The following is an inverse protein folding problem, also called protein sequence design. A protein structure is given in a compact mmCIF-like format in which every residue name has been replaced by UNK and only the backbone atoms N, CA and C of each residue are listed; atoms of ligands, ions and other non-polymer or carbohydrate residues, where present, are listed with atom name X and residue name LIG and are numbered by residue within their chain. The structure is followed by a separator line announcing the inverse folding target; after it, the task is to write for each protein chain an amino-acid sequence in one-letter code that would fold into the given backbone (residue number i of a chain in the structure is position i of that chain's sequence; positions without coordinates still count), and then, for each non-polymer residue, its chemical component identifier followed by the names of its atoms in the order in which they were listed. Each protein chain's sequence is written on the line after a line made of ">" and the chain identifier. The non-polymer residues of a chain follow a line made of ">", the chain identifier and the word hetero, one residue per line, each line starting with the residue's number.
data_IF_235853643402
#
_entry.id   IF_235853643402
#
_cell.length_a   1.000
_cell.length_b   1.000
_cell.length_c   1.000
_cell.angle_alpha   90.00
_cell.angle_beta   90.00
_cell.angle_gamma   90.00
#
_symmetry.space_group_name_H-M   'P 1'
#
loop_
_entity.id
_entity.type
_entity.pdbx_description
1 polymer ?
#
# COMPACT_ATOMS: atom_id res chain seq x y z
N UNK A 1 -9.98 3.01 -41.85
CA UNK A 1 -9.70 3.41 -40.08
C UNK A 1 -9.26 2.32 -39.31
N UNK A 2 -7.73 1.67 -39.24
CA UNK A 2 -7.46 0.75 -38.63
C UNK A 2 -7.93 0.74 -37.24
N UNK A 3 -8.73 -0.28 -36.82
CA UNK A 3 -9.29 -0.53 -35.90
C UNK A 3 -8.12 -1.25 -34.87
N UNK A 4 -7.47 -0.22 -33.63
CA UNK A 4 -6.29 -0.15 -33.34
C UNK A 4 -7.31 -1.46 -32.16
N UNK A 5 -6.23 -2.93 -32.31
CA UNK A 5 -6.60 -3.73 -31.52
C UNK A 5 -6.57 -3.66 -29.88
N UNK A 6 -7.41 -4.01 -29.39
CA UNK A 6 -7.84 -3.73 -27.80
C UNK A 6 -6.65 -4.25 -26.81
N UNK A 7 -6.42 -5.24 -27.46
CA UNK A 7 -5.88 -6.26 -26.89
C UNK A 7 -4.69 -7.40 -27.47
N UNK A 8 -3.11 -7.34 -27.27
CA UNK A 8 -2.57 -8.79 -28.14
C UNK A 8 -2.74 -9.48 -26.99
N UNK A 9 -2.72 -10.97 -27.38
CA UNK A 9 -3.27 -12.38 -26.80
C UNK A 9 -2.48 -13.64 -27.65
N UNK A 10 -1.65 -13.94 -26.25
CA UNK A 10 -1.15 -15.21 -26.94
C UNK A 10 -1.46 -16.24 -25.97
N UNK A 11 -1.43 -17.44 -26.69
CA UNK A 11 -2.17 -19.06 -25.70
C UNK A 11 -0.63 -19.50 -26.27
N UNK A 12 -0.29 -20.38 -24.47
CA UNK A 12 1.09 -20.89 -24.04
C UNK A 12 0.28 -22.39 -24.50
N UNK A 13 0.65 -23.03 -25.81
CA UNK A 13 0.78 -24.43 -25.97
C UNK A 13 1.86 -24.93 -24.85
N UNK A 14 1.77 -26.03 -23.94
CA UNK A 14 2.12 -26.73 -23.33
C UNK A 14 2.03 -28.33 -23.32
N UNK A 15 3.00 -29.29 -23.26
CA UNK A 15 3.20 -30.36 -23.36
C UNK A 15 2.17 -30.99 -21.95
N UNK A 16 1.10 -31.72 -22.68
CA UNK A 16 0.14 -32.45 -21.34
C UNK A 16 1.17 -33.27 -20.32
N UNK A 17 1.81 -33.95 -20.10
CA UNK A 17 2.77 -34.36 -19.32
C UNK A 17 2.32 -33.01 -17.58
N UNK A 18 2.48 -32.16 -18.20
CA UNK A 18 2.84 -30.65 -16.74
C UNK A 18 1.43 -30.37 -17.12
N UNK A 19 0.53 -30.41 -17.25
CA UNK A 19 -0.83 -29.55 -17.34
C UNK A 19 -1.50 -29.59 -15.91
N UNK A 20 -0.95 -30.85 -15.32
CA UNK A 20 -1.78 -30.92 -13.78
C UNK A 20 -1.32 -29.72 -12.87
N UNK A 21 -0.03 -29.77 -13.52
CA UNK A 21 0.93 -29.31 -12.25
C UNK A 21 0.84 -27.88 -12.36
N UNK A 22 1.02 -27.23 -13.50
CA UNK A 22 0.67 -25.66 -13.94
C UNK A 22 0.30 -25.85 -15.45
N UNK A 23 -0.67 -24.45 -15.47
CA UNK A 23 -1.02 -24.43 -17.12
C UNK A 23 -0.89 -22.76 -17.06
N UNK A 24 -0.51 -22.48 -17.83
CA UNK A 24 -0.42 -21.27 -18.69
C UNK A 24 -1.42 -20.72 -19.41
N UNK A 25 -2.44 -20.68 -19.21
CA UNK A 25 -3.82 -20.37 -20.36
C UNK A 25 -3.63 -19.22 -21.36
N UNK A 26 -3.57 -17.79 -21.13
CA UNK A 26 -3.72 -16.75 -21.86
C UNK A 26 -2.83 -15.71 -21.17
N UNK A 27 -1.59 -14.63 -21.99
CA UNK A 27 -0.97 -13.91 -21.86
C UNK A 27 -0.74 -12.56 -22.58
N UNK A 28 -0.94 -11.71 -22.09
CA UNK A 28 -0.60 -10.51 -23.46
C UNK A 28 -0.98 -9.07 -22.62
N UNK A 29 -0.80 -8.18 -23.83
CA UNK A 29 -1.16 -6.57 -23.44
C UNK A 29 -2.52 -6.10 -24.01
N UNK A 30 -3.11 -5.90 -22.39
CA UNK A 30 -4.01 -5.04 -23.05
C UNK A 30 -3.88 -3.62 -23.19
N UNK A 31 -4.27 -2.81 -24.54
CA UNK A 31 -4.48 -1.21 -24.64
C UNK A 31 -5.52 -0.52 -24.19
N UNK A 32 -4.88 0.86 -24.12
CA UNK A 32 -5.69 1.61 -23.49
C UNK A 32 -7.23 1.74 -24.07
N UNK A 33 -7.77 1.59 -23.37
CA UNK A 33 -9.38 1.46 -23.91
C UNK A 33 -10.24 2.05 -22.48
N UNK A 34 -11.23 3.03 -23.08
CA UNK A 34 -11.83 3.72 -21.52
C UNK A 34 -13.51 2.95 -21.55
N UNK A 35 -13.70 1.82 -22.26
CA UNK A 35 -14.60 1.15 -22.56
C UNK A 35 -14.49 -0.36 -21.75
N UNK A 36 -12.71 -0.88 -21.66
CA UNK A 36 -12.39 -2.14 -21.01
C UNK A 36 -13.02 -2.24 -19.54
N UNK A 37 -13.66 -3.62 -19.68
CA UNK A 37 -14.06 -4.04 -18.51
C UNK A 37 -14.37 -5.70 -18.47
N UNK A 38 -14.33 -6.57 -17.55
CA UNK A 38 -14.14 -7.86 -17.14
C UNK A 38 -14.86 -8.10 -16.14
N UNK A 39 -15.32 -9.26 -16.40
CA UNK A 39 -16.10 -9.78 -15.17
C UNK A 39 -16.08 -10.95 -15.05
N UNK A 40 -15.68 -11.88 -14.21
CA UNK A 40 -15.24 -13.12 -13.69
C UNK A 40 -16.14 -13.69 -12.48
N UNK A 41 -17.40 -14.64 -13.16
CA UNK A 41 -17.49 -14.90 -11.46
C UNK A 41 -17.03 -16.17 -11.55
N UNK A 42 -16.66 -16.65 -10.26
CA UNK A 42 -15.88 -17.87 -9.49
C UNK A 42 -14.37 -18.09 -10.73
N UNK A 43 -13.71 -17.52 -10.40
CA UNK A 43 -12.37 -17.52 -11.94
C UNK A 43 -11.75 -18.74 -11.65
N UNK A 44 -11.54 -19.20 -12.80
CA UNK A 44 -11.15 -20.55 -12.91
C UNK A 44 -9.58 -20.45 -12.93
N UNK A 45 -9.29 -19.50 -12.85
CA UNK A 45 -7.63 -19.26 -12.86
C UNK A 45 -6.94 -17.92 -11.81
N UNK A 46 -5.91 -18.16 -11.57
CA UNK A 46 -5.36 -17.48 -11.37
C UNK A 46 -4.75 -16.22 -12.45
N UNK A 47 -5.31 -14.93 -11.79
CA UNK A 47 -4.67 -13.53 -12.53
C UNK A 47 -3.75 -12.56 -12.14
N UNK A 48 -2.35 -12.69 -12.59
CA UNK A 48 -1.39 -11.81 -12.73
C UNK A 48 -0.99 -10.96 -13.73
N UNK A 49 -1.20 -9.59 -13.10
CA UNK A 49 -1.31 -8.13 -13.93
C UNK A 49 -0.25 -7.12 -13.40
N UNK A 50 0.39 -6.90 -14.45
CA UNK A 50 0.97 -4.95 -14.23
C UNK A 50 0.50 -4.09 -15.07
N UNK A 51 0.48 -3.14 -14.15
CA UNK A 51 -0.15 -1.78 -14.68
C UNK A 51 1.22 -1.19 -15.53
N UNK A 52 1.38 -0.38 -16.44
CA UNK A 52 2.21 0.10 -17.13
C UNK A 52 2.35 2.05 -17.38
N UNK A 53 0.89 1.92 -17.77
CA UNK A 53 0.35 3.44 -18.05
C UNK A 53 -1.26 3.86 -17.49
N UNK A 54 -1.34 4.91 -16.93
CA UNK A 54 -2.76 4.73 -16.85
C UNK A 54 -3.19 4.06 -15.07
N UNK A 55 -4.84 4.08 -15.07
CA UNK A 55 -4.77 3.54 -13.95
C UNK A 55 -6.70 2.58 -14.36
N UNK A 56 -7.08 1.91 -13.08
CA UNK A 56 -8.66 1.41 -13.32
C UNK A 56 -8.97 1.04 -11.71
N UNK A 57 -9.83 0.47 -11.85
CA UNK A 57 -10.52 0.01 -10.29
C UNK A 57 -10.54 -1.72 -10.68
N UNK A 58 -10.41 -2.66 -9.27
CA UNK A 58 -10.65 -3.43 -9.30
C UNK A 58 -11.55 -4.11 -8.21
N UNK A 59 -12.53 -4.88 -8.33
CA UNK A 59 -13.83 -5.06 -7.15
C UNK A 59 -13.36 -7.11 -7.11
N UNK A 60 -12.97 -7.38 -6.02
CA UNK A 60 -12.45 -8.95 -5.59
C UNK A 60 -13.49 -9.13 -4.32
N UNK A 61 -14.09 -10.12 -4.14
CA UNK A 61 -14.08 -10.28 -2.85
C UNK A 61 -14.70 -9.58 -1.96
N UNK A 62 -15.18 -8.38 -2.01
CA UNK A 62 -16.21 -7.35 -1.69
C UNK A 62 -14.95 -6.00 -1.48
N UNK A 63 -13.96 -5.97 -1.75
CA UNK A 63 -13.13 -5.19 -1.68
C UNK A 63 -12.45 -4.54 -2.64
N UNK A 64 -12.35 -3.41 -3.16
CA UNK A 64 -12.12 -2.85 -3.76
C UNK A 64 -10.57 -1.51 -3.87
N UNK A 65 -9.52 -1.92 -5.01
CA UNK A 65 -8.81 -1.55 -5.21
C UNK A 65 -8.48 -0.86 -6.34
N UNK A 66 -7.73 0.09 -6.93
CA UNK A 66 -7.11 1.52 -7.62
C UNK A 66 -5.97 1.15 -7.83
N UNK A 67 -5.33 0.36 -8.49
CA UNK A 67 -4.26 -0.23 -9.40
C UNK A 67 -4.01 1.67 -9.86
N UNK A 68 -2.58 1.80 -10.28
CA UNK A 68 -2.31 2.48 -11.03
C UNK A 68 -0.85 1.94 -12.02
N UNK A 69 -0.32 2.89 -12.62
CA UNK A 69 1.00 3.21 -13.72
C UNK A 69 2.14 2.45 -12.45
N UNK A 70 2.79 1.43 -12.52
CA UNK A 70 3.74 0.63 -11.72
C UNK A 70 3.03 -0.08 -10.52
N UNK A 71 1.82 -0.50 -10.62
CA UNK A 71 1.32 -1.02 -9.69
C UNK A 71 1.09 -2.40 -10.33
N UNK A 72 1.12 -3.62 -9.51
CA UNK A 72 0.92 -4.86 -10.30
C UNK A 72 -0.49 -5.62 -9.46
N UNK A 73 -1.34 -6.72 -9.37
CA UNK A 73 -2.22 -7.46 -8.64
C UNK A 73 -2.84 -8.67 -9.21
N UNK A 74 -2.96 -9.13 -8.08
CA UNK A 74 -2.87 -10.79 -8.16
C UNK A 74 -4.31 -11.21 -8.04
N UNK A 75 -5.19 -11.44 -8.79
CA UNK A 75 -6.23 -12.34 -8.55
C UNK A 75 -6.52 -13.17 -8.43
N UNK A 76 -7.48 -14.01 -7.33
CA UNK A 76 -7.15 -15.62 -6.77
C UNK A 76 -8.29 -15.86 -7.55
N UNK A 77 -8.18 -17.46 -8.03
CA UNK A 77 -8.78 -18.74 -8.25
C UNK A 77 -10.21 -18.35 -7.16
N UNK A 78 -10.89 -19.04 -7.98
CA UNK A 78 -12.47 -19.52 -7.09
C UNK A 78 -12.87 -17.88 -6.31
N UNK A 79 -12.75 -16.60 -6.73
CA UNK A 79 -13.11 -15.12 -6.85
C UNK A 79 -13.97 -14.50 -7.91
N UNK A 80 -15.12 -14.24 -7.04
CA UNK A 80 -15.32 -12.98 -8.01
C UNK A 80 -14.97 -11.80 -8.58
N UNK A 81 -14.24 -11.38 -10.01
CA UNK A 81 -13.23 -10.22 -10.39
C UNK A 81 -14.20 -9.72 -11.20
N UNK A 82 -14.54 -8.46 -10.55
CA UNK A 82 -14.95 -7.16 -11.69
C UNK A 82 -13.79 -5.80 -11.71
N UNK A 83 -13.11 -5.59 -13.06
CA UNK A 83 -12.19 -5.10 -13.42
C UNK A 83 -12.61 -3.77 -14.28
N UNK A 84 -12.03 -2.98 -14.26
CA UNK A 84 -12.36 -1.92 -15.58
C UNK A 84 -11.08 -0.93 -15.61
N UNK A 85 -10.84 0.10 -16.50
CA UNK A 85 -10.50 1.02 -16.68
C UNK A 85 -11.22 2.27 -16.69
N UNK A 86 -10.15 3.34 -15.88
CA UNK A 86 -10.53 5.02 -15.57
C UNK A 86 -10.78 5.11 -17.23
N UNK A 87 -12.44 5.97 -16.99
CA UNK A 87 -12.19 6.76 -18.43
C UNK A 87 -11.36 7.31 -18.86
N UNK A 88 -10.92 8.50 -17.98
CA UNK A 88 -10.46 9.67 -18.55
C UNK A 88 -8.53 9.22 -18.45
N UNK A 89 -8.08 8.42 -17.69
CA UNK A 89 -6.65 7.70 -17.99
C UNK A 89 -6.66 6.30 -17.83
N UNK A 90 -7.15 5.93 -18.86
CA UNK A 90 -7.56 4.18 -19.32
C UNK A 90 -6.03 3.57 -19.07
N UNK A 91 -5.91 2.37 -18.77
CA UNK A 91 -4.65 1.65 -18.19
C UNK A 91 -4.26 0.45 -19.20
N UNK A 92 -2.77 0.92 -19.62
CA UNK A 92 -1.75 0.12 -20.42
C UNK A 92 -1.83 -0.91 -19.31
N UNK A 93 -1.42 -2.69 -19.67
CA UNK A 93 -1.57 -3.44 -18.57
C UNK A 93 -1.41 -4.67 -19.39
N UNK A 94 -0.16 -5.43 -18.78
CA UNK A 94 0.60 -6.46 -19.10
C UNK A 94 -0.04 -7.65 -18.21
N UNK A 95 -0.41 -9.41 -18.64
CA UNK A 95 -1.08 -10.19 -17.73
C UNK A 95 -1.15 -11.42 -18.07
N UNK A 96 -0.62 -12.34 -16.94
CA UNK A 96 -0.94 -14.22 -17.50
C UNK A 96 -2.07 -14.41 -16.78
N UNK A 97 -2.66 -15.91 -17.17
CA UNK A 97 -3.69 -16.44 -16.79
C UNK A 97 -3.08 -17.51 -16.49
N UNK A 98 -2.78 -18.67 -15.19
CA UNK A 98 -2.29 -19.66 -15.01
C UNK A 98 -3.06 -20.36 -13.80
N UNK A 99 -2.66 -21.21 -13.86
CA UNK A 99 -3.85 -22.66 -13.13
C UNK A 99 -2.53 -23.81 -12.10
N UNK A 100 -3.48 -24.65 -11.57
CA UNK A 100 -2.62 -25.73 -11.44
C UNK A 100 -1.91 -25.67 -9.84
N UNK A 101 -1.33 -26.74 -9.21
CA UNK A 101 -1.28 -27.07 -7.68
C UNK A 101 -0.09 -26.38 -7.49
N UNK A 102 1.04 -26.17 -8.54
CA UNK A 102 2.04 -25.86 -7.92
C UNK A 102 2.04 -24.16 -7.75
N UNK A 103 0.98 -23.20 -8.94
CA UNK A 103 0.80 -22.30 -8.62
C UNK A 103 -0.06 -22.07 -7.27
N UNK A 104 -0.80 -22.57 -6.93
CA UNK A 104 -1.77 -22.41 -5.37
C UNK A 104 -0.24 -22.78 -3.96
N UNK A 105 0.54 -23.82 -3.99
CA UNK A 105 2.00 -24.26 -3.38
C UNK A 105 2.79 -22.80 -3.43
N UNK A 106 3.22 -22.23 -4.73
CA UNK A 106 3.87 -20.78 -4.54
C UNK A 106 2.75 -19.85 -4.08
N UNK A 107 1.59 -19.82 -4.03
CA UNK A 107 0.46 -18.45 -3.31
C UNK A 107 0.78 -18.72 -2.23
N UNK A 108 0.24 -20.29 -1.80
CA UNK A 108 0.67 -20.07 0.06
C UNK A 108 2.27 -20.22 0.97
N UNK A 109 3.20 -20.82 0.03
CA UNK A 109 4.44 -20.61 0.88
C UNK A 109 4.82 -19.97 0.21
N UNK A 110 4.65 -18.77 -0.42
CA UNK A 110 5.50 -17.19 -0.56
C UNK A 110 4.22 -16.36 0.47
N UNK A 111 2.91 -16.84 1.06
CA UNK A 111 2.31 -16.39 1.70
C UNK A 111 1.39 -14.70 0.88
N UNK A 112 1.38 -14.91 -0.15
CA UNK A 112 0.55 -14.32 -1.35
C UNK A 112 -0.61 -14.23 -1.58
N UNK A 113 -1.35 -15.53 -0.98
CA UNK A 113 -2.54 -15.80 -1.36
C UNK A 113 -3.92 -14.73 -0.21
N UNK A 114 -3.05 -13.85 0.37
CA UNK A 114 -4.29 -13.21 1.19
C UNK A 114 -3.73 -11.54 0.31
N UNK A 115 -3.20 -11.37 -0.77
CA UNK A 115 -2.57 -9.98 -1.15
C UNK A 115 -3.74 -9.98 -2.60
N UNK A 116 -4.05 -8.85 -2.58
CA UNK A 116 -4.42 -8.87 -4.12
C UNK A 116 -3.91 -7.47 -5.05
N UNK A 117 -3.59 -6.74 -4.22
CA UNK A 117 -3.15 -5.44 -5.03
C UNK A 117 -1.80 -5.12 -4.17
N UNK A 118 -0.49 -4.88 -4.89
CA UNK A 118 0.64 -4.94 -5.03
C UNK A 118 1.10 -3.10 -4.78
N UNK A 119 1.24 -2.16 -4.14
CA UNK A 119 1.48 -1.31 -4.59
C UNK A 119 3.08 -0.98 -5.02
N UNK A 120 3.61 -0.38 -6.21
CA UNK A 120 4.83 -0.40 -6.65
C UNK A 120 5.73 -1.14 -6.73
N UNK A 121 5.15 -2.28 -7.09
CA UNK A 121 6.01 -3.50 -7.23
C UNK A 121 5.76 -4.09 -8.98
N UNK A 122 6.66 -3.75 -9.87
CA UNK A 122 6.69 -3.81 -11.01
C UNK A 122 7.38 -5.39 -11.32
N UNK A 123 6.33 -6.13 -11.84
CA UNK A 123 6.50 -7.53 -12.50
C UNK A 123 6.51 -6.90 -14.53
N UNK A 124 6.40 -6.06 -15.22
CA UNK A 124 6.35 -5.68 -16.50
C UNK A 124 7.44 -6.80 -16.92
N UNK A 125 8.93 -6.58 -16.09
CA UNK A 125 9.70 -7.33 -16.79
C UNK A 125 9.53 -8.84 -17.12
N UNK A 126 9.03 -9.55 -16.07
CA UNK A 126 8.69 -11.07 -15.77
C UNK A 126 7.64 -11.54 -16.77
N UNK A 127 6.60 -10.63 -16.90
CA UNK A 127 5.38 -11.27 -17.75
C UNK A 127 5.73 -10.56 -19.19
N UNK A 128 6.37 -9.84 -19.31
CA UNK A 128 6.99 -9.21 -20.80
C UNK A 128 7.76 -10.61 -21.51
N UNK A 129 8.51 -10.95 -20.47
CA UNK A 129 9.75 -11.86 -20.67
C UNK A 129 8.21 -13.61 -21.15
N UNK A 130 7.70 -13.98 -20.31
CA UNK A 130 6.46 -14.81 -20.34
C UNK A 130 5.38 -14.63 -22.25
N UNK A 131 4.92 -12.93 -22.36
CA UNK A 131 4.53 -12.92 -23.53
C UNK A 131 5.46 -13.12 -24.79
N UNK A 132 6.76 -13.01 -24.47
CA UNK A 132 7.40 -13.13 -25.75
C UNK A 132 7.98 -14.80 -25.80
N UNK A 133 7.81 -15.80 -24.76
CA UNK A 133 8.24 -16.56 -24.80
C UNK A 133 6.80 -17.52 -25.73
N UNK A 134 5.89 -16.68 -25.17
CA UNK A 134 4.49 -17.25 -25.98
C UNK A 134 4.53 -17.02 -27.85
N UNK A 135 4.70 -15.76 -27.73
CA UNK A 135 4.89 -15.01 -29.27
C UNK A 135 5.81 -16.49 -30.05
N UNK A 136 6.73 -16.34 -29.44
CA UNK A 136 7.68 -17.62 -30.42
C UNK A 136 7.25 -19.09 -30.50
N UNK A 137 6.03 -18.69 -29.32
CA UNK A 137 5.14 -20.52 -29.91
C UNK A 137 6.02 -21.80 -29.67
N UNK A 138 7.19 -21.59 -29.31
CA UNK A 138 7.64 -23.06 -28.84
C UNK A 138 7.25 -23.84 -27.54
N UNK A 139 7.28 -25.28 -27.67
CA UNK A 139 6.32 -26.26 -27.49
C UNK A 139 6.98 -26.63 -26.05
N UNK A 140 8.43 -26.18 -25.97
CA UNK A 140 8.99 -27.02 -24.78
C UNK A 140 9.43 -26.04 -23.77
N UNK A 141 8.81 -24.69 -23.18
CA UNK A 141 9.41 -23.52 -22.53
C UNK A 141 8.90 -23.62 -20.85
N UNK A 142 8.63 -24.86 -20.48
CA UNK A 142 7.54 -24.89 -19.15
C UNK A 142 8.51 -24.86 -17.97
N UNK A 143 9.70 -25.58 -17.92
CA UNK A 143 10.85 -25.16 -17.05
C UNK A 143 10.89 -23.77 -16.88
N UNK A 144 11.39 -23.16 -17.86
CA UNK A 144 11.85 -21.39 -18.11
C UNK A 144 10.62 -20.67 -17.61
N UNK A 145 9.10 -20.90 -17.96
CA UNK A 145 7.68 -19.96 -17.69
C UNK A 145 7.80 -20.57 -16.05
N UNK A 146 8.21 -21.50 -15.48
CA UNK A 146 7.93 -21.97 -13.78
C UNK A 146 9.06 -21.04 -13.53
N UNK A 147 10.20 -21.00 -13.75
CA UNK A 147 11.49 -20.35 -13.20
C UNK A 147 10.85 -18.78 -12.99
N UNK A 148 9.83 -18.08 -14.48
CA UNK A 148 9.68 -16.98 -14.20
C UNK A 148 8.59 -16.38 -13.60
N UNK A 149 7.74 -17.39 -13.34
CA UNK A 149 6.65 -17.56 -12.34
C UNK A 149 6.93 -17.61 -10.47
N UNK A 150 8.05 -18.56 -10.34
CA UNK A 150 8.65 -18.14 -9.24
C UNK A 150 9.35 -16.86 -9.03
N UNK A 151 10.11 -16.69 -9.68
CA UNK A 151 10.83 -14.98 -9.85
C UNK A 151 9.39 -14.30 -9.23
N UNK A 152 8.21 -14.28 -10.18
CA UNK A 152 7.34 -13.45 -9.87
C UNK A 152 6.66 -13.25 -8.10
N UNK A 153 6.36 -15.10 -7.60
CA UNK A 153 5.84 -14.96 -6.56
C UNK A 153 6.88 -14.49 -5.29
N UNK A 154 8.42 -14.55 -5.49
CA UNK A 154 9.60 -14.20 -4.66
C UNK A 154 9.26 -12.55 -4.93
N UNK A 155 9.20 -12.31 -5.52
CA UNK A 155 9.05 -10.38 -5.79
C UNK A 155 7.55 -10.20 -4.98
N UNK A 156 6.72 -10.46 -5.03
CA UNK A 156 5.65 -10.46 -4.25
C UNK A 156 6.12 -10.70 -2.88
N UNK A 157 6.24 -11.66 -2.45
CA UNK A 157 6.59 -11.99 -1.24
C UNK A 157 7.48 -10.99 -0.22
N UNK A 158 8.48 -10.67 -1.15
CA UNK A 158 9.26 -9.53 -0.64
C UNK A 158 8.73 -8.19 -0.90
N UNK A 159 7.57 -7.93 -1.47
CA UNK A 159 6.96 -6.65 -1.57
C UNK A 159 5.96 -6.54 -0.15
N UNK A 160 5.40 -7.99 -0.08
CA UNK A 160 4.61 -7.66 1.53
C UNK A 160 5.52 -8.06 2.96
N UNK A 161 6.54 -8.92 2.96
CA UNK A 161 7.50 -8.46 3.85
C UNK A 161 8.19 -7.06 3.99
N UNK A 162 8.63 -6.09 2.92
CA UNK A 162 8.67 -4.46 2.78
C UNK A 162 7.38 -3.92 3.57
N UNK A 163 6.50 -4.32 3.27
CA UNK A 163 5.18 -3.00 3.96
C UNK A 163 4.69 -3.65 5.28
N UNK A 164 4.98 -5.02 5.36
CA UNK A 164 4.73 -5.45 7.17
C UNK A 164 6.37 -4.89 7.96
N UNK A 165 7.29 -4.72 7.63
CA UNK A 165 8.24 -4.03 7.99
C UNK A 165 8.29 -2.58 8.21
N UNK A 166 7.56 -1.75 7.14
CA UNK A 166 7.40 -0.53 7.20
C UNK A 166 5.93 -0.29 8.52
N UNK A 167 4.95 -1.11 8.04
CA UNK A 167 4.14 -0.85 9.29
C UNK A 167 4.45 -1.23 10.50
N UNK A 168 5.26 -2.30 10.97
CA UNK A 168 5.72 -2.47 12.45
C UNK A 168 6.63 -1.55 12.91
N UNK A 169 7.44 -0.58 11.59
CA UNK A 169 8.23 -0.04 12.61
C UNK A 169 7.40 1.87 12.50
N UNK A 170 6.61 1.70 12.05
CA UNK A 170 5.24 3.13 11.87
C UNK A 170 4.65 2.92 13.31
N UNK A 171 4.59 1.74 13.59
CA UNK A 171 3.84 1.45 15.23
C UNK A 171 4.73 1.99 16.26
N UNK A 172 5.92 1.03 16.06
CA UNK A 172 6.89 1.39 17.12
C UNK A 172 7.49 2.89 17.21
N UNK A 173 7.48 3.48 15.75
CA UNK A 173 7.93 4.36 16.54
C UNK A 173 7.18 5.87 16.73
N UNK A 174 5.75 5.85 16.52
CA UNK A 174 4.32 5.87 17.41
C UNK A 174 3.84 5.69 18.74
N UNK A 175 4.62 4.28 19.20
CA UNK A 175 4.40 4.21 20.31
C UNK A 175 5.84 4.70 21.24
N UNK A 176 7.00 5.26 20.88
CA UNK A 176 7.93 5.26 21.46
C UNK A 176 7.35 6.99 21.55
N UNK A 177 6.87 7.85 20.22
CA UNK A 177 6.64 9.05 20.43
C UNK A 177 5.49 9.40 21.62
N UNK A 178 4.37 8.35 21.86
CA UNK A 178 3.34 8.97 22.83
C UNK A 178 3.94 8.72 24.10
N UNK A 179 4.74 7.96 24.26
CA UNK A 179 5.46 8.25 25.48
C UNK A 179 6.44 9.53 25.79
N UNK A 180 6.75 10.48 25.04
CA UNK A 180 7.54 11.89 24.95
C UNK A 180 6.54 12.64 24.58
N UNK A 181 4.99 12.73 25.18
CA UNK A 181 3.88 13.80 25.19
C UNK A 181 4.01 14.72 26.52
N UNK A 182 4.72 14.19 27.91
CA UNK A 182 4.92 14.97 29.15
C UNK A 182 6.34 14.64 28.92
N UNK A 183 7.19 15.21 28.06
CA UNK A 183 8.97 15.36 28.25
C UNK A 183 9.23 15.92 27.17
N UNK A 184 10.26 16.53 27.10
CA UNK A 184 11.19 17.61 25.74
C UNK A 184 11.28 15.90 25.06
N UNK A 185 11.15 16.63 23.75
CA UNK A 185 11.18 15.62 22.89
C UNK A 185 12.77 15.90 22.63
N UNK A 186 13.27 14.87 22.31
CA UNK A 186 14.44 14.97 21.68
C UNK A 186 14.33 13.75 20.36
N UNK A 187 14.72 14.02 19.13
CA UNK A 187 14.71 13.57 17.94
C UNK A 187 15.92 12.29 17.64
N UNK A 188 17.04 12.63 18.23
CA UNK A 188 18.12 11.87 18.59
C UNK A 188 17.39 10.73 19.26
N UNK A 189 16.49 10.62 20.25
CA UNK A 189 16.12 9.36 21.21
C UNK A 189 15.41 8.41 20.40
N UNK A 190 14.46 9.23 19.69
CA UNK A 190 13.63 8.36 18.44
C UNK A 190 14.93 7.72 18.07
N UNK A 191 15.55 8.70 17.44
CA UNK A 191 16.64 7.81 15.72
C UNK A 191 17.62 6.51 16.26
N UNK A 192 17.80 6.73 17.41
CA UNK A 192 18.84 5.98 18.50
C UNK A 192 17.39 4.49 18.52
N UNK A 193 16.67 4.89 19.15
CA UNK A 193 15.45 3.73 19.39
C UNK A 193 15.48 2.88 17.64
N UNK A 194 14.94 3.33 16.74
CA UNK A 194 14.53 2.65 15.59
C UNK A 194 16.31 2.46 14.84
N UNK A 195 17.54 2.97 15.09
CA UNK A 195 18.69 2.65 14.68
C UNK A 195 18.89 3.40 13.55
N UNK A 196 18.35 4.29 12.93
CA UNK A 196 18.32 5.15 11.72
C UNK A 196 18.82 6.50 12.20
N UNK A 197 19.24 7.19 10.64
CA UNK A 197 19.87 8.37 11.14
C UNK A 197 18.45 9.43 10.87
N UNK A 198 18.53 10.51 11.14
CA UNK A 198 17.51 11.66 11.57
C UNK A 198 16.59 11.88 10.27
N UNK A 199 17.53 12.00 9.10
CA UNK A 199 16.80 12.57 7.74
C UNK A 199 16.16 11.27 7.29
N UNK A 200 16.35 9.74 7.54
CA UNK A 200 15.88 8.91 7.07
C UNK A 200 14.17 8.50 8.33
N UNK A 201 14.70 8.94 9.24
CA UNK A 201 13.83 8.82 10.42
C UNK A 201 12.69 10.00 9.70
N UNK A 202 12.71 10.97 9.94
CA UNK A 202 11.73 12.07 9.25
C UNK A 202 11.08 11.32 8.24
N UNK A 203 11.68 10.93 7.17
CA UNK A 203 11.43 11.02 5.86
C UNK A 203 10.51 9.68 5.63
N UNK A 204 10.60 8.17 6.47
CA UNK A 204 10.22 7.13 7.08
C UNK A 204 8.51 7.60 7.59
N UNK A 205 8.87 8.19 8.83
CA UNK A 205 7.68 8.62 9.47
C UNK A 205 6.54 9.81 8.71
N UNK A 206 7.29 10.61 7.69
CA UNK A 206 6.53 11.42 6.59
C UNK A 206 5.54 10.58 5.49
N UNK A 207 6.55 9.75 5.38
CA UNK A 207 5.65 8.54 4.47
C UNK A 207 4.58 8.11 4.75
N UNK A 208 4.59 7.24 6.03
CA UNK A 208 3.64 6.99 6.41
C UNK A 208 2.80 7.02 7.09
N UNK A 209 2.62 8.38 8.05
CA UNK A 209 2.12 9.62 8.72
C UNK A 209 1.55 10.26 7.83
N UNK A 210 1.89 10.68 6.87
CA UNK A 210 1.87 12.45 6.31
C UNK A 210 2.67 13.79 7.10
N UNK A 211 2.62 13.51 8.12
CA UNK A 211 4.01 14.44 8.62
C UNK A 211 5.00 13.83 9.82
N UNK A 212 5.67 15.18 10.17
CA UNK A 212 6.73 14.81 10.68
C UNK A 212 6.53 14.35 12.57
N UNK A 213 7.72 13.66 12.95
CA UNK A 213 7.47 13.25 14.41
C UNK A 213 7.36 14.48 15.47
N UNK A 214 7.83 15.63 14.90
CA UNK A 214 7.90 16.91 15.53
C UNK A 214 6.32 16.81 16.21
N UNK A 215 5.91 17.51 14.67
CA UNK A 215 4.34 17.30 14.58
C UNK A 215 3.66 16.82 15.01
N UNK A 216 3.45 15.47 15.12
CA UNK A 216 3.26 14.24 15.95
C UNK A 216 3.02 14.78 17.30
N UNK A 217 4.01 14.67 18.03
CA UNK A 217 4.11 14.78 19.10
C UNK A 217 3.28 16.05 19.57
N UNK A 218 3.64 17.71 19.15
CA UNK A 218 2.84 18.68 18.86
C UNK A 218 1.60 18.59 19.05
N UNK A 219 0.93 17.99 18.33
CA UNK A 219 -0.55 18.11 17.95
C UNK A 219 -0.99 16.97 19.31
N UNK A 220 -0.26 15.78 19.58
CA UNK A 220 -0.28 15.22 20.95
C UNK A 220 -0.62 15.52 21.97
N UNK A 221 0.27 16.82 22.11
CA UNK A 221 0.20 17.69 23.53
C UNK A 221 -0.53 18.74 23.36
N UNK A 222 -0.89 19.28 22.45
CA UNK A 222 -2.42 20.13 22.60
C UNK A 222 -3.72 19.48 22.50
N UNK A 223 -3.43 17.96 21.65
CA UNK A 223 -4.94 16.89 22.29
C UNK A 223 -4.96 17.29 24.23
N UNK A 224 -3.23 16.59 24.91
CA UNK A 224 -3.50 16.45 26.38
C UNK A 224 -4.51 17.87 26.76
N UNK A 225 -3.52 18.31 26.17
CA UNK A 225 -3.78 20.34 26.85
C UNK A 225 -5.43 20.83 26.64
N UNK A 226 -5.42 20.41 25.72
CA UNK A 226 -7.40 20.43 25.68
C UNK A 226 -7.80 19.65 27.22
N UNK A 227 -7.90 18.12 27.48
CA UNK A 227 -7.90 17.32 28.12
C UNK A 227 -7.84 18.47 29.78
N UNK A 228 -6.44 18.57 29.96
CA UNK A 228 -6.42 19.03 31.06
C UNK A 228 -6.62 20.54 31.35
N UNK A 229 -6.83 21.24 30.23
CA UNK A 229 -7.62 22.48 30.70
C UNK A 229 -9.35 21.96 31.04
N UNK A 230 -10.08 21.37 30.48
CA UNK A 230 -11.21 20.41 30.95
C UNK A 230 -11.72 20.34 32.17
N UNK A 231 -11.04 19.12 32.49
CA UNK A 231 -10.33 17.80 33.22
C UNK A 231 -10.37 18.43 34.83
N UNK A 232 -8.83 19.34 34.62
CA UNK A 232 -8.42 19.98 35.94
C UNK A 232 -8.74 21.69 36.30
N UNK A 233 -8.23 22.07 37.08
CA UNK A 233 -8.05 23.67 37.58
C UNK A 233 -6.41 24.20 37.39
N UNK A 234 -5.68 23.18 36.84
CA UNK A 234 -4.03 23.76 36.15
C UNK A 234 -4.14 25.50 35.74
N UNK A 235 -3.44 25.59 36.26
CA UNK A 235 -3.07 27.04 35.22
C UNK A 235 -2.91 27.07 34.07
N UNK A 236 -2.43 27.72 32.95
CA UNK A 236 -2.55 27.77 31.55
C UNK A 236 -0.80 27.86 31.55
N UNK A 237 0.12 28.41 32.45
CA UNK A 237 1.60 27.85 32.81
C UNK A 237 2.36 26.85 33.61
N UNK A 238 1.16 25.86 34.59
CA UNK A 238 1.14 24.95 34.75
C UNK A 238 0.81 23.80 34.04
N UNK A 239 0.25 24.10 33.23
CA UNK A 239 -0.17 23.17 31.94
C UNK A 239 1.21 23.37 30.83
N UNK A 240 1.66 24.34 30.29
CA UNK A 240 2.89 24.43 29.38
C UNK A 240 3.79 23.87 30.25
N UNK A 241 4.29 24.03 31.64
CA UNK A 241 5.15 23.52 32.26
C UNK A 241 5.29 21.66 32.45
N UNK A 242 4.12 21.37 32.64
CA UNK A 242 3.93 19.36 32.43
C UNK A 242 3.70 19.10 31.48
N UNK A 243 3.59 19.82 30.16
CA UNK A 243 3.98 19.30 28.75
C UNK A 243 5.31 19.87 28.30
N UNK A 244 6.14 20.17 28.93
CA UNK A 244 7.59 20.57 28.48
C UNK A 244 7.78 21.47 27.13
N UNK A 245 6.49 22.55 27.00
CA UNK A 245 6.91 23.53 26.14
C UNK A 245 7.75 25.02 26.99
N UNK A 246 8.81 25.16 26.31
CA UNK A 246 9.43 26.33 26.37
C UNK A 246 8.97 27.41 27.60
N UNK A 247 8.14 28.00 27.54
CA UNK A 247 7.21 28.90 28.12
C UNK A 247 5.89 28.73 27.90
N UNK A 248 4.89 29.96 28.56
CA UNK A 248 3.58 29.68 28.38
C UNK A 248 3.13 30.58 27.23
N UNK A 249 3.98 31.59 27.20
CA UNK A 249 3.66 32.28 25.84
C UNK A 249 3.57 31.40 24.47
N UNK A 250 4.53 30.26 24.20
CA UNK A 250 5.17 29.84 23.04
C UNK A 250 4.06 28.81 23.14
N UNK A 251 3.36 28.19 24.03
CA UNK A 251 2.48 27.26 24.30
C UNK A 251 0.74 27.99 23.66
N UNK A 252 0.90 29.19 24.41
CA UNK A 252 -0.05 29.96 23.64
C UNK A 252 -0.52 30.27 22.47
N UNK A 253 0.67 30.57 21.58
CA UNK A 253 0.45 30.50 20.67
C UNK A 253 -0.18 29.44 19.76
N UNK A 254 0.75 28.42 20.43
CA UNK A 254 1.12 27.05 19.62
C UNK A 254 -0.45 26.75 19.36
N UNK A 255 -1.25 26.57 20.90
CA UNK A 255 -2.56 25.78 21.13
C UNK A 255 -3.45 27.08 20.44
N UNK A 256 -3.28 28.59 20.26
CA UNK A 256 -4.26 28.83 19.39
C UNK A 256 -4.32 28.60 18.11
N UNK A 257 -3.01 28.47 17.44
CA UNK A 257 -3.08 27.91 15.92
C UNK A 257 -3.88 26.76 15.98
N UNK A 258 -3.51 25.97 16.80
CA UNK A 258 -4.21 24.50 16.44
C UNK A 258 -5.70 24.33 16.81
N UNK A 259 -6.05 25.13 17.70
CA UNK A 259 -6.99 24.91 18.67
C UNK A 259 -8.37 25.85 17.92
N UNK A 260 -7.87 27.06 17.63
CA UNK A 260 -8.33 28.25 17.04
C UNK A 260 -9.13 29.29 17.63
N UNK A 261 -8.49 28.90 19.10
CA UNK A 261 -9.13 29.97 20.48
C UNK A 261 -7.49 29.60 21.37
N UNK A 262 -7.82 30.76 21.93
CA UNK A 262 -6.78 30.92 23.63
C UNK A 262 -7.19 29.61 24.25
N UNK A 263 -6.18 29.17 25.31
CA UNK A 263 -6.23 27.88 26.08
C UNK A 263 -7.24 28.96 27.25
N UNK A 264 -7.27 29.82 27.58
CA UNK A 264 -8.45 30.55 28.35
C UNK A 264 -9.80 30.26 27.83
N UNK A 265 -9.39 30.58 26.75
CA UNK A 265 -11.14 30.87 25.95
C UNK A 265 -11.35 29.32 25.58
N UNK A 266 -10.34 28.21 25.46
CA UNK A 266 -10.90 26.83 25.52
C UNK A 266 -11.37 26.68 26.81
N UNK A 267 -10.83 26.72 27.94
CA UNK A 267 -11.82 26.32 29.14
C UNK A 267 -13.03 26.72 29.20
N UNK A 268 -12.77 28.51 29.46
CA UNK A 268 -14.42 28.74 29.54
C UNK A 268 -15.11 28.63 28.25
N UNK A 269 -15.33 28.21 27.09
CA UNK A 269 -16.24 27.97 26.43
C UNK A 269 -16.45 25.98 27.06
N UNK A 270 -16.07 25.59 27.86
CA UNK A 270 -16.51 24.53 28.25
C UNK A 270 -16.78 24.09 29.43
N UNK A 271 -16.65 25.44 30.16
CA UNK A 271 -17.19 25.64 32.01
C UNK A 271 -18.87 25.97 31.40
N UNK A 272 -19.00 26.72 30.55
CA UNK A 272 -20.62 27.04 30.38
C UNK A 272 -21.68 25.75 29.77
N UNK A 273 -21.07 24.62 30.00
CA UNK A 273 -21.95 23.74 29.32
C UNK A 273 -22.12 22.87 30.24
N UNK A 274 -22.08 22.36 31.87
CA UNK A 274 -22.01 22.10 32.27
C UNK A 274 -23.18 22.91 33.69
#
# INVERSE_FOLDING_TARGET
>A
MNVKEKEELYRINQKSETSDLVRFHLCGTTFPDKAYTIKRPSSAVWCIEYVEEGKGTIHIDGDTFFPKAGDSYFLHVGKDHHYYSDKADPWKKHFINVSGKLVDSLAEGYGVSGTAHFVGLDLGGEIKEIIEIARRGDMDNTQELISILNKIFFKMHKSIKKEEEISGLGAEMKDFLNTQITSKFHMELLCKHISRSESQTIRLFKKIFGITPYTYVLNKKISFAKKLLIDTSLSVKEIATKLCFSDEYYFSNIFKEKAGCSPSQYRRSHEEKD
#
